data_IF_103802786144
#
_entry.id   IF_103802786144
#
_cell.length_a   1.000
_cell.length_b   1.000
_cell.length_c   1.000
_cell.angle_alpha   90.00
_cell.angle_beta   90.00
_cell.angle_gamma   90.00
#
_symmetry.space_group_name_H-M   'P 1'
#
loop_
_entity.id
_entity.type
_entity.pdbx_description
1 polymer ?
#
# COMPACT_ATOMS: atom_id res chain seq x y z
N UNK A 1 23.65 -40.71 -17.87
CA UNK A 1 23.56 -40.50 -16.32
C UNK A 1 23.11 -38.98 -16.43
N UNK A 2 22.01 -38.83 -16.76
CA UNK A 2 21.79 -37.61 -16.40
C UNK A 2 21.50 -36.83 -15.05
N UNK A 3 22.68 -35.75 -14.34
CA UNK A 3 22.46 -34.93 -13.59
C UNK A 3 21.71 -34.54 -13.15
N UNK A 4 20.47 -34.79 -12.18
CA UNK A 4 19.86 -34.57 -11.52
C UNK A 4 20.09 -32.60 -10.93
N UNK A 5 19.17 -31.48 -12.00
CA UNK A 5 19.13 -30.85 -11.19
C UNK A 5 18.40 -30.24 -10.21
N UNK A 6 19.32 -29.79 -9.06
CA UNK A 6 18.90 -29.61 -7.67
C UNK A 6 18.38 -28.13 -7.84
N UNK A 7 16.73 -28.37 -8.00
CA UNK A 7 15.99 -27.18 -7.88
C UNK A 7 15.95 -27.12 -6.39
N UNK A 8 16.54 -25.61 -6.02
CA UNK A 8 16.46 -24.63 -4.85
C UNK A 8 15.27 -24.06 -4.98
N UNK A 9 14.76 -24.56 -3.65
CA UNK A 9 13.32 -23.66 -3.64
C UNK A 9 13.08 -22.23 -4.03
N UNK A 10 12.38 -21.95 -4.28
CA UNK A 10 12.14 -20.61 -5.14
C UNK A 10 12.46 -19.30 -4.23
N UNK A 11 12.26 -19.21 -3.37
CA UNK A 11 12.75 -18.54 -1.88
C UNK A 11 14.23 -18.41 -2.20
N UNK A 12 14.94 -19.34 -2.17
CA UNK A 12 16.56 -19.21 -2.21
C UNK A 12 17.09 -18.58 -3.65
N UNK A 13 16.61 -18.98 -4.61
CA UNK A 13 16.75 -18.47 -5.67
C UNK A 13 16.48 -17.00 -5.65
N UNK A 14 15.55 -16.51 -5.17
CA UNK A 14 14.98 -14.81 -4.96
C UNK A 14 15.96 -14.00 -4.08
N UNK A 15 16.06 -14.95 -3.36
CA UNK A 15 17.40 -14.75 -1.76
C UNK A 15 18.81 -14.04 -2.82
N UNK A 16 19.29 -15.45 -3.13
CA UNK A 16 20.77 -15.30 -3.72
C UNK A 16 21.18 -14.83 -5.00
N UNK A 17 20.02 -14.63 -5.79
CA UNK A 17 20.11 -14.08 -7.13
C UNK A 17 19.05 -13.01 -7.38
N UNK A 18 18.79 -11.89 -7.06
CA UNK A 18 17.92 -10.70 -7.26
C UNK A 18 18.18 -10.17 -8.35
N UNK A 19 16.82 -10.05 -9.08
CA UNK A 19 17.05 -9.06 -10.48
C UNK A 19 17.28 -8.27 -10.49
N UNK A 20 17.95 -7.72 -11.83
CA UNK A 20 18.62 -6.13 -11.49
C UNK A 20 17.61 -5.16 -10.91
N UNK A 21 16.48 -5.55 -11.54
CA UNK A 21 14.89 -4.60 -11.26
C UNK A 21 14.84 -4.66 -10.07
N UNK A 22 15.47 -5.72 -9.23
CA UNK A 22 14.68 -5.88 -7.48
C UNK A 22 15.59 -4.77 -7.21
N UNK A 23 16.98 -5.25 -7.20
CA UNK A 23 18.11 -4.39 -6.65
C UNK A 23 17.78 -2.66 -6.95
N UNK A 24 17.51 -2.45 -7.91
CA UNK A 24 16.91 -0.96 -8.78
C UNK A 24 16.01 -0.48 -7.91
N UNK A 25 14.44 -1.57 -7.91
CA UNK A 25 13.72 -1.08 -6.67
C UNK A 25 13.76 -0.99 -5.33
N UNK A 26 14.99 -1.80 -4.86
CA UNK A 26 15.15 -1.70 -3.30
C UNK A 26 15.90 -0.02 -3.43
N UNK A 27 17.24 -0.03 -3.96
CA UNK A 27 17.82 0.99 -4.02
C UNK A 27 17.21 2.83 -3.98
N UNK A 28 16.30 2.13 -5.26
CA UNK A 28 15.20 3.92 -5.04
C UNK A 28 14.57 4.07 -3.76
N UNK A 29 13.91 2.79 -3.24
CA UNK A 29 13.01 3.00 -1.93
C UNK A 29 14.13 3.09 -0.84
N UNK A 30 15.47 2.66 -0.54
CA UNK A 30 16.30 3.00 0.33
C UNK A 30 16.65 5.33 0.06
N UNK A 31 16.89 5.06 -1.14
CA UNK A 31 17.06 6.79 -1.29
C UNK A 31 15.71 7.69 -1.08
N UNK A 32 14.88 7.16 -1.40
CA UNK A 32 13.64 7.53 -0.94
C UNK A 32 13.28 7.56 0.64
N UNK A 33 13.62 6.54 1.49
CA UNK A 33 13.49 6.75 2.63
C UNK A 33 14.73 7.47 3.52
N UNK A 34 15.85 7.47 2.72
CA UNK A 34 17.00 8.66 3.32
C UNK A 34 16.01 9.78 3.49
N UNK A 35 16.24 10.58 1.81
CA UNK A 35 15.50 11.56 1.83
C UNK A 35 14.59 12.38 2.39
N UNK A 36 13.61 11.00 3.01
CA UNK A 36 12.16 11.36 3.45
C UNK A 36 12.39 11.70 4.76
N UNK A 37 13.31 11.08 5.43
CA UNK A 37 14.37 10.82 7.21
C UNK A 37 14.88 11.69 7.12
N UNK A 38 15.96 12.47 6.50
CA UNK A 38 16.72 13.55 6.62
C UNK A 38 15.65 15.05 6.37
N UNK A 39 14.57 14.98 5.57
CA UNK A 39 13.94 15.88 5.21
C UNK A 39 13.02 16.03 6.82
N UNK A 40 12.68 14.90 7.55
CA UNK A 40 12.18 14.80 8.38
C UNK A 40 12.88 15.40 9.68
N UNK A 41 14.29 15.05 9.88
CA UNK A 41 15.35 16.05 10.53
C UNK A 41 15.72 17.22 10.62
N UNK A 42 15.30 17.88 9.69
CA UNK A 42 15.65 19.02 8.87
C UNK A 42 14.34 20.18 9.74
N UNK A 43 12.90 19.66 9.23
CA UNK A 43 11.48 19.67 9.60
C UNK A 43 11.51 19.94 11.06
N UNK A 44 12.38 19.18 12.06
CA UNK A 44 12.16 18.83 13.44
C UNK A 44 11.08 18.48 13.81
N UNK A 45 10.77 17.50 12.72
CA UNK A 45 9.46 16.56 12.96
C UNK A 45 9.45 15.46 14.56
N UNK A 46 7.73 15.37 15.22
CA UNK A 46 8.57 14.94 16.71
C UNK A 46 9.34 13.58 16.78
N UNK A 47 8.41 12.77 15.30
CA UNK A 47 8.88 11.05 14.93
C UNK A 47 8.98 10.65 13.93
N UNK A 48 10.36 10.99 13.46
CA UNK A 48 10.77 11.03 12.11
C UNK A 48 10.83 9.49 11.23
N UNK A 49 10.71 8.62 12.22
CA UNK A 49 10.76 7.30 12.13
C UNK A 49 9.90 7.03 11.13
N UNK A 50 8.64 7.73 11.20
CA UNK A 50 6.72 7.23 10.49
C UNK A 50 7.15 7.77 9.29
N UNK A 51 7.97 8.65 9.22
CA UNK A 51 8.01 9.50 7.66
C UNK A 51 8.48 8.03 6.88
N UNK A 52 9.99 7.52 7.02
CA UNK A 52 10.76 6.77 6.93
C UNK A 52 9.99 5.41 6.39
N UNK A 53 8.96 4.35 7.88
CA UNK A 53 8.34 3.57 7.67
C UNK A 53 7.21 3.77 6.58
N UNK A 54 6.45 4.70 5.86
CA UNK A 54 5.68 5.27 5.44
C UNK A 54 6.13 4.88 3.82
N UNK A 55 7.75 5.30 3.61
CA UNK A 55 7.83 5.39 2.85
C UNK A 55 7.96 3.93 2.51
N UNK A 56 8.45 3.17 3.28
CA UNK A 56 8.66 1.73 2.89
C UNK A 56 7.34 1.11 2.90
N UNK A 57 6.68 1.24 2.99
CA UNK A 57 5.15 0.99 3.28
C UNK A 57 4.28 1.02 2.06
N UNK A 58 4.41 2.51 1.55
CA UNK A 58 3.98 2.94 0.23
C UNK A 58 4.84 2.49 -0.57
N UNK A 59 6.18 1.74 -0.90
CA UNK A 59 7.22 1.33 -1.88
C UNK A 59 6.83 0.07 -2.58
N UNK A 60 6.40 0.55 -4.16
CA UNK A 60 5.49 -0.74 -4.81
C UNK A 60 6.63 -0.36 -6.27
N UNK A 61 6.54 -1.52 -7.22
CA UNK A 61 7.24 -1.89 -8.43
C UNK A 61 7.08 -0.94 -9.08
N UNK A 62 5.73 0.00 -9.02
CA UNK A 62 5.04 1.14 -10.24
C UNK A 62 4.51 2.47 -9.42
N UNK A 63 4.74 3.14 -10.40
CA UNK A 63 5.00 4.54 -9.29
C UNK A 63 3.23 4.76 -9.20
N UNK A 64 2.15 4.32 -10.48
CA UNK A 64 0.99 4.89 -10.23
C UNK A 64 -0.11 4.06 -8.78
N UNK A 65 1.04 2.67 -8.45
CA UNK A 65 0.71 1.92 -7.33
C UNK A 65 0.87 2.22 -6.01
N UNK A 66 2.22 3.42 -5.76
CA UNK A 66 2.77 4.19 -5.16
C UNK A 66 1.81 5.19 -4.33
N UNK A 67 1.44 5.82 -5.57
CA UNK A 67 0.31 6.98 -5.41
C UNK A 67 -0.96 6.39 -5.07
N UNK A 68 -1.44 5.50 -5.30
CA UNK A 68 -2.78 5.04 -5.02
C UNK A 68 -2.83 4.37 -3.72
N UNK A 69 -1.45 3.91 -3.17
CA UNK A 69 -1.59 3.25 -2.11
C UNK A 69 -1.35 4.41 -0.87
N UNK A 70 -0.40 5.30 -1.15
CA UNK A 70 -0.54 6.25 -0.62
C UNK A 70 -1.69 7.29 -0.47
N UNK A 71 -2.36 7.25 -1.30
CA UNK A 71 -3.30 8.29 -0.94
C UNK A 71 -4.42 7.83 -0.26
N UNK A 72 -4.62 6.30 -0.15
CA UNK A 72 -5.51 5.89 0.87
C UNK A 72 -4.81 5.66 2.15
N UNK A 73 -3.88 5.77 2.12
CA UNK A 73 -2.80 5.88 3.61
C UNK A 73 -3.00 7.46 4.24
N UNK A 74 -3.21 8.60 3.45
CA UNK A 74 -3.35 9.64 3.82
C UNK A 74 -4.91 9.74 4.29
N UNK A 75 -5.80 9.20 3.36
CA UNK A 75 -7.22 9.33 3.93
C UNK A 75 -7.47 8.56 5.23
N UNK A 76 -7.21 7.52 5.35
CA UNK A 76 -7.06 6.45 6.48
C UNK A 76 -6.59 7.35 7.74
N UNK A 77 -4.97 7.87 7.61
CA UNK A 77 -4.34 8.55 8.49
C UNK A 77 -5.85 10.02 8.69
N UNK A 78 -5.96 10.70 8.36
CA UNK A 78 -6.70 11.93 8.71
C UNK A 78 -7.69 11.38 9.45
N UNK A 79 -8.56 10.52 9.00
CA UNK A 79 -9.58 10.00 9.69
C UNK A 79 -9.38 9.82 11.00
N UNK A 80 -8.67 8.91 11.21
CA UNK A 80 -7.90 8.65 12.47
C UNK A 80 -7.51 9.31 13.29
N UNK A 81 -6.86 10.57 13.02
CA UNK A 81 -6.31 11.26 13.61
C UNK A 81 -7.45 12.33 14.29
N UNK A 82 -8.21 12.41 13.31
CA UNK A 82 -9.87 13.20 13.74
C UNK A 82 -10.57 12.92 14.07
N UNK A 83 -10.24 11.34 14.06
CA UNK A 83 -11.25 10.67 15.16
C UNK A 83 -10.48 10.63 16.77
N UNK A 84 -9.20 10.61 16.65
CA UNK A 84 -8.25 10.75 18.12
C UNK A 84 -8.97 11.72 18.74
N UNK A 85 -8.76 13.21 18.43
CA UNK A 85 -8.79 14.29 18.80
C UNK A 85 -10.37 14.74 19.48
N UNK A 86 -11.35 14.15 18.10
CA UNK A 86 -13.05 14.02 19.07
C UNK A 86 -13.22 13.54 19.68
N UNK A 87 -12.27 12.11 19.70
CA UNK A 87 -12.33 10.78 21.31
C UNK A 87 -12.09 11.26 22.42
N UNK A 88 -10.89 12.03 22.38
CA UNK A 88 -10.03 12.53 23.65
C UNK A 88 -10.50 13.48 24.13
N UNK A 89 -11.70 14.38 23.12
CA UNK A 89 -11.66 16.10 23.29
C UNK A 89 -13.32 15.48 24.30
N UNK A 90 -14.00 14.43 23.73
CA UNK A 90 -15.42 14.42 24.30
C UNK A 90 -15.13 13.22 25.19
N UNK A 91 -14.18 12.03 25.51
CA UNK A 91 -14.32 11.23 26.71
C UNK A 91 -13.15 10.88 27.35
N UNK A 92 -12.38 12.08 27.07
CA UNK A 92 -10.93 11.87 27.78
C UNK A 92 -10.51 11.66 29.29
N UNK A 93 -11.68 12.46 29.80
CA UNK A 93 -11.61 12.14 31.37
C UNK A 93 -12.71 10.71 31.76
N UNK A 94 -13.30 10.13 31.24
CA UNK A 94 -14.05 9.10 31.32
C UNK A 94 -13.48 8.17 30.43
N UNK A 95 -12.36 7.33 31.40
CA UNK A 95 -11.85 6.01 30.74
C UNK A 95 -12.64 4.90 30.14
N UNK A 96 -14.00 3.91 31.11
CA UNK A 96 -14.66 3.45 30.67
C UNK A 96 -15.72 3.86 29.08
N UNK A 97 -16.25 4.90 28.96
CA UNK A 97 -16.85 5.41 28.17
C UNK A 97 -15.83 5.32 26.71
N UNK A 98 -14.64 6.11 27.14
CA UNK A 98 -13.42 6.00 26.30
C UNK A 98 -13.34 4.73 25.56
N UNK A 99 -13.01 3.73 26.52
CA UNK A 99 -12.73 2.42 25.61
C UNK A 99 -13.97 1.98 25.20
N UNK A 100 -15.07 1.95 25.22
CA UNK A 100 -16.14 1.71 25.02
C UNK A 100 -16.30 2.61 23.36
N UNK A 101 -16.57 3.58 23.22
CA UNK A 101 -16.33 4.26 22.18
C UNK A 101 -14.95 3.65 21.17
N UNK A 102 -13.75 3.50 21.40
CA UNK A 102 -12.85 3.45 21.05
C UNK A 102 -12.99 1.78 20.13
N UNK A 103 -13.84 0.98 21.21
CA UNK A 103 -14.31 -0.22 20.36
C UNK A 103 -14.88 -0.75 19.94
N UNK A 104 -15.90 0.59 19.47
CA UNK A 104 -17.36 0.69 18.63
C UNK A 104 -16.69 1.28 17.10
N UNK A 105 -15.61 1.89 17.48
CA UNK A 105 -14.55 2.88 15.98
C UNK A 105 -14.32 1.51 15.47
N UNK A 106 -13.68 0.55 16.20
CA UNK A 106 -12.86 -0.45 15.61
C UNK A 106 -13.21 -1.71 15.21
N UNK A 107 -14.70 -1.87 15.92
CA UNK A 107 -15.59 -2.69 15.17
C UNK A 107 -16.28 -2.20 14.02
N UNK A 108 -16.79 -0.72 13.99
CA UNK A 108 -16.88 -0.08 12.41
C UNK A 108 -15.74 0.27 11.25
N UNK A 109 -14.59 0.29 11.85
CA UNK A 109 -13.57 0.53 11.27
C UNK A 109 -12.85 -1.02 10.28
N UNK A 110 -13.21 -2.06 11.40
CA UNK A 110 -13.11 -3.69 11.02
C UNK A 110 -14.17 -4.10 9.67
N UNK A 111 -15.70 -3.73 10.04
CA UNK A 111 -16.50 -4.08 9.56
C UNK A 111 -16.85 -3.39 8.02
N UNK A 112 -15.69 -2.23 7.94
CA UNK A 112 -15.70 -1.04 6.68
C UNK A 112 -14.56 -2.07 5.84
N UNK A 113 -13.33 -2.00 7.07
CA UNK A 113 -12.43 -2.93 6.20
C UNK A 113 -13.17 -4.23 5.34
N UNK A 114 -13.87 -5.14 5.76
CA UNK A 114 -14.05 -6.14 5.68
C UNK A 114 -15.19 -6.01 4.27
N UNK A 115 -15.84 -5.06 4.49
CA UNK A 115 -16.49 -4.77 3.41
C UNK A 115 -16.57 -4.35 1.87
N UNK A 116 -15.46 -3.58 2.37
CA UNK A 116 -14.46 -3.18 0.76
C UNK A 116 -13.70 -3.67 0.48
N UNK A 117 -13.72 -4.50 -0.99
CA UNK A 117 -12.32 -4.48 -1.50
C UNK A 117 -11.25 -3.71 -2.28
N UNK A 118 -10.88 -3.92 -2.19
CA UNK A 118 -9.49 -3.48 -3.11
C UNK A 118 -8.76 -2.07 -2.31
N UNK A 119 -7.66 -1.53 -2.28
CA UNK A 119 -7.12 -0.07 -1.15
C UNK A 119 -7.33 0.69 0.07
N UNK A 120 -9.42 0.68 -0.28
CA UNK A 120 -9.97 1.35 0.51
C UNK A 120 -10.15 0.26 2.20
N UNK A 121 -10.30 -1.07 2.02
CA UNK A 121 -10.23 -1.76 2.96
C UNK A 121 -8.81 -1.55 3.90
N UNK A 122 -7.75 -0.97 3.14
CA UNK A 122 -6.18 -0.65 3.71
C UNK A 122 -6.93 1.04 4.52
N UNK A 123 -7.47 1.74 4.06
CA UNK A 123 -7.90 2.72 4.57
C UNK A 123 -8.63 2.83 5.63
N UNK A 124 -9.45 2.22 6.04
CA UNK A 124 -10.30 1.50 7.23
C UNK A 124 -9.77 0.88 8.01
N UNK A 125 -8.49 -0.01 8.12
CA UNK A 125 -7.54 -0.41 8.76
C UNK A 125 -6.42 0.27 9.35
N UNK A 126 -6.28 1.52 8.14
CA UNK A 126 -5.24 2.51 8.80
C UNK A 126 -5.95 3.38 9.77
N UNK A 127 -7.08 3.50 9.56
CA UNK A 127 -7.58 4.56 10.22
C UNK A 127 -7.96 4.08 11.79
N UNK A 128 -8.32 3.18 12.06
CA UNK A 128 -8.77 2.25 13.18
C UNK A 128 -6.90 2.26 13.91
N UNK A 129 -6.17 1.48 13.24
CA UNK A 129 -4.62 1.82 13.61
C UNK A 129 -3.78 3.01 14.11
N UNK A 130 -4.39 4.46 13.23
CA UNK A 130 -4.13 5.70 13.76
C UNK A 130 -4.84 6.01 14.89
N UNK A 131 -6.35 5.90 14.81
CA UNK A 131 -6.87 6.05 16.15
C UNK A 131 -6.20 5.95 17.32
N UNK A 132 -6.14 4.36 17.73
CA UNK A 132 -5.49 3.92 18.35
C UNK A 132 -4.78 4.26 18.98
N UNK A 133 -3.48 4.31 18.29
CA UNK A 133 -1.81 4.68 18.04
C UNK A 133 -1.89 6.30 19.13
N UNK A 134 -2.93 7.35 18.52
CA UNK A 134 -3.08 8.50 18.49
C UNK A 134 -3.60 8.76 20.04
N UNK A 135 -5.15 8.14 20.25
CA UNK A 135 -5.67 8.39 21.34
C UNK A 135 -5.55 7.97 22.40
N UNK A 136 -4.91 6.50 22.62
CA UNK A 136 -4.26 6.01 23.79
C UNK A 136 -3.38 6.35 24.71
N UNK A 137 -2.16 6.96 24.27
CA UNK A 137 -1.52 7.56 24.89
C UNK A 137 -2.01 8.83 25.31
N UNK A 138 -2.51 9.34 24.47
CA UNK A 138 -3.20 10.67 25.38
C UNK A 138 -4.52 10.60 26.09
N UNK A 139 -5.02 9.62 26.56
CA UNK A 139 -5.47 9.52 27.77
C UNK A 139 -4.73 9.71 28.92
N UNK A 140 -3.28 9.63 29.10
CA UNK A 140 -2.63 9.96 30.44
C UNK A 140 -1.74 11.63 29.97
N UNK A 141 -1.85 11.95 29.06
CA UNK A 141 -1.66 13.66 28.49
C UNK A 141 -2.59 14.20 27.64
N UNK A 142 -3.83 14.35 28.01
CA UNK A 142 -4.88 15.12 27.01
C UNK A 142 -4.74 16.14 25.92
N UNK A 143 -3.97 17.03 26.43
CA UNK A 143 -3.48 18.37 26.39
C UNK A 143 -2.89 18.68 25.18
N UNK A 144 -1.80 17.07 24.69
CA UNK A 144 -0.85 16.60 23.55
C UNK A 144 -1.44 16.37 22.50
N UNK A 145 -3.01 15.69 22.79
CA UNK A 145 -3.07 14.54 21.47
C UNK A 145 -3.51 15.54 19.77
N UNK A 146 -3.59 16.59 20.20
CA UNK A 146 -3.90 17.39 18.95
C UNK A 146 -2.53 17.68 18.07
N UNK A 147 -1.49 18.09 18.77
CA UNK A 147 0.18 18.25 18.38
C UNK A 147 0.69 16.68 17.65
N UNK A 148 0.36 15.73 18.20
CA UNK A 148 0.47 14.08 18.23
C UNK A 148 -0.41 14.00 16.80
N UNK A 149 -1.38 14.47 16.51
CA UNK A 149 -2.45 14.55 15.60
C UNK A 149 -1.82 14.68 14.35
N UNK A 150 -1.00 16.36 14.32
CA UNK A 150 -0.83 16.97 13.57
C UNK A 150 0.76 16.79 13.14
N UNK A 151 1.35 15.84 14.03
CA UNK A 151 2.41 15.44 13.37
C UNK A 151 2.54 14.30 12.80
N UNK A 152 1.66 13.45 12.87
CA UNK A 152 1.53 12.32 12.31
C UNK A 152 0.94 12.37 10.84
N UNK A 153 0.27 13.08 10.87
CA UNK A 153 -0.24 13.74 9.57
C UNK A 153 0.70 14.31 8.65
N UNK A 154 1.65 15.54 8.97
CA UNK A 154 2.88 15.46 8.47
C UNK A 154 3.70 14.53 8.01
N UNK A 155 4.22 13.84 9.13
CA UNK A 155 5.16 12.69 8.55
C UNK A 155 4.60 11.64 7.81
N UNK A 156 3.51 11.13 7.60
CA UNK A 156 2.85 10.54 6.92
C UNK A 156 2.94 10.98 5.31
N UNK A 157 2.61 12.24 5.16
CA UNK A 157 2.30 13.39 4.02
C UNK A 157 4.02 13.50 3.14
N UNK A 158 4.65 13.74 4.44
CA UNK A 158 6.12 13.89 4.27
C UNK A 158 6.94 12.37 3.16
N UNK A 159 6.79 11.21 3.78
CA UNK A 159 7.37 10.02 3.51
C UNK A 159 6.29 9.62 1.97
N UNK A 160 4.82 10.06 1.85
CA UNK A 160 4.32 9.75 0.83
C UNK A 160 4.77 10.78 0.02
N UNK A 161 4.83 11.68 -0.15
CA UNK A 161 5.42 13.43 -0.85
C UNK A 161 6.96 12.39 -1.40
N UNK A 162 7.97 12.14 -0.35
CA UNK A 162 9.32 11.66 -0.94
C UNK A 162 9.46 10.40 -1.36
N UNK A 163 7.80 9.46 -1.02
CA UNK A 163 8.28 7.90 -1.83
C UNK A 163 7.54 8.38 -3.63
N UNK A 164 6.62 9.33 -3.54
CA UNK A 164 5.83 9.36 -5.04
C UNK A 164 6.75 10.39 -5.96
N UNK A 165 7.65 11.50 -5.47
CA UNK A 165 8.93 11.96 -5.96
C UNK A 165 9.80 10.80 -6.60
N UNK A 166 10.41 10.24 -5.73
CA UNK A 166 11.45 9.01 -5.84
C UNK A 166 11.18 8.37 -6.45
N UNK A 167 9.53 7.77 -6.70
CA UNK A 167 8.86 6.72 -8.00
C UNK A 167 8.80 7.29 -9.43
N UNK A 168 8.62 8.80 -9.14
CA UNK A 168 8.31 9.46 -10.55
C UNK A 168 9.19 9.70 -10.93
N UNK A 169 10.67 10.46 -10.01
CA UNK A 169 11.86 11.09 -10.73
C UNK A 169 13.08 9.77 -10.91
N UNK A 170 13.25 8.59 -9.93
CA UNK A 170 14.24 7.68 -9.90
C UNK A 170 13.24 6.42 -10.58
N UNK A 171 13.94 5.89 -11.98
CA UNK A 171 13.25 5.52 -13.08
C UNK A 171 11.94 4.99 -13.11
N UNK A 172 10.80 5.97 -13.50
CA UNK A 172 9.87 6.19 -13.62
C UNK A 172 9.28 4.27 -14.55
N UNK A 173 9.32 3.55 -13.82
CA UNK A 173 8.17 2.51 -14.21
C UNK A 173 7.06 2.53 -14.13
N UNK A 174 6.12 2.84 -15.23
CA UNK A 174 4.81 3.36 -15.39
C UNK A 174 3.96 2.23 -15.07
N UNK A 175 2.34 2.39 -14.76
CA UNK A 175 1.76 1.18 -15.17
C UNK A 175 1.37 0.63 -16.71
N UNK A 176 1.20 2.05 -17.59
CA UNK A 176 1.27 1.99 -18.83
C UNK A 176 1.68 0.76 -19.50
N UNK A 177 3.35 0.43 -19.62
CA UNK A 177 4.30 -0.65 -20.10
C UNK A 177 3.75 -2.13 -19.72
N UNK A 178 3.86 -1.90 -17.88
CA UNK A 178 3.60 -3.26 -17.52
C UNK A 178 1.76 -3.58 -18.55
N UNK A 179 0.89 -2.42 -18.34
CA UNK A 179 -0.64 -2.66 -18.60
C UNK A 179 -0.59 -3.02 -20.00
N UNK A 180 0.18 -2.53 -20.96
CA UNK A 180 0.21 -2.84 -22.18
C UNK A 180 1.01 -4.25 -22.39
N UNK A 181 2.33 -4.79 -21.99
CA UNK A 181 2.38 -6.13 -21.77
C UNK A 181 1.39 -7.21 -21.46
N UNK A 182 1.14 -6.78 -20.00
CA UNK A 182 0.12 -8.01 -19.85
C UNK A 182 -1.31 -8.06 -20.07
N UNK A 183 -1.81 -6.80 -20.97
CA UNK A 183 -2.49 -6.83 -21.76
C UNK A 183 -2.28 -7.98 -23.24
N UNK A 184 -1.21 -7.78 -23.92
CA UNK A 184 -0.99 -8.41 -25.13
C UNK A 184 -0.79 -9.74 -24.38
N UNK A 185 -0.21 -9.57 -23.46
CA UNK A 185 -0.18 -11.32 -22.89
C UNK A 185 -1.53 -12.37 -22.62
N UNK A 186 -2.67 -11.38 -22.20
CA UNK A 186 -3.96 -11.59 -22.02
C UNK A 186 -4.52 -11.89 -23.01
N UNK A 187 -3.95 -11.20 -24.56
CA UNK A 187 -5.13 -11.03 -25.05
C UNK A 187 -4.18 -12.07 -26.01
N UNK A 188 -2.93 -12.91 -25.56
CA UNK A 188 -2.39 -13.96 -26.39
C UNK A 188 -3.00 -15.10 -25.55
N UNK A 189 -3.34 -15.46 -24.20
CA UNK A 189 -3.52 -16.10 -23.81
C UNK A 189 -5.17 -16.58 -24.21
N UNK A 190 -6.25 -15.56 -24.25
CA UNK A 190 -7.36 -15.89 -24.33
C UNK A 190 -7.71 -16.27 -26.18
N UNK A 191 -7.19 -15.39 -26.78
CA UNK A 191 -6.53 -16.32 -28.40
C UNK A 191 -6.01 -17.83 -28.54
N UNK A 192 -4.87 -18.17 -27.02
CA UNK A 192 -4.58 -19.59 -27.43
C UNK A 192 -5.86 -20.37 -26.67
N UNK A 193 -6.74 -20.01 -25.74
CA UNK A 193 -7.62 -20.74 -25.47
C UNK A 193 -8.90 -20.32 -25.90
N UNK A 194 -9.13 -19.82 -26.93
CA UNK A 194 -10.27 -19.67 -27.71
C UNK A 194 -9.86 -20.93 -29.21
N UNK A 195 -8.22 -20.83 -29.54
CA UNK A 195 -7.83 -21.80 -30.32
C UNK A 195 -7.81 -23.19 -30.03
N UNK A 196 -7.37 -23.44 -28.21
CA UNK A 196 -8.06 -24.72 -27.90
C UNK A 196 -8.92 -25.17 -28.03
N UNK A 197 -10.06 -24.19 -27.69
CA UNK A 197 -11.33 -24.51 -27.95
C UNK A 197 -12.09 -25.35 -29.55
N UNK A 198 -11.91 -24.89 -30.19
CA UNK A 198 -12.08 -24.77 -31.53
C UNK A 198 -11.01 -26.06 -31.95
N UNK A 199 -10.03 -26.35 -31.40
CA UNK A 199 -9.17 -27.70 -31.42
C UNK A 199 -9.99 -28.87 -30.74
N UNK A 200 -10.60 -28.58 -29.74
CA UNK A 200 -11.14 -29.64 -29.04
C UNK A 200 -10.15 -30.53 -27.95
N UNK A 201 -9.69 -29.71 -27.65
CA UNK A 201 -8.18 -30.05 -26.34
C UNK A 201 -8.90 -29.38 -25.06
N UNK A 202 -8.76 -29.77 -23.86
CA UNK A 202 -9.04 -29.89 -22.41
C UNK A 202 -9.52 -28.40 -21.99
N UNK A 203 -10.60 -28.37 -21.97
CA UNK A 203 -11.68 -26.94 -21.67
C UNK A 203 -11.30 -25.98 -20.91
N UNK A 204 -10.96 -26.93 -19.41
CA UNK A 204 -11.25 -26.49 -17.97
C UNK A 204 -9.82 -25.50 -17.83
N UNK A 205 -9.18 -26.19 -18.44
CA UNK A 205 -7.45 -25.63 -17.89
C UNK A 205 -7.72 -24.18 -18.74
N UNK A 206 -7.52 -24.01 -19.94
CA UNK A 206 -7.50 -23.10 -20.60
C UNK A 206 -8.44 -21.76 -20.24
N UNK A 207 -9.41 -21.94 -19.86
CA UNK A 207 -10.74 -20.95 -19.53
C UNK A 207 -10.21 -20.42 -18.03
N UNK A 208 -9.89 -21.13 -17.22
CA UNK A 208 -9.10 -20.97 -16.23
C UNK A 208 -8.33 -20.05 -15.36
N UNK A 209 -7.24 -19.97 -16.64
CA UNK A 209 -5.56 -19.00 -16.99
C UNK A 209 -6.48 -17.92 -18.01
N UNK A 210 -6.86 -17.83 -18.55
CA UNK A 210 -7.95 -16.90 -19.26
C UNK A 210 -7.71 -15.97 -18.06
N UNK A 211 -9.01 -16.66 -17.23
CA UNK A 211 -9.99 -15.72 -16.32
C UNK A 211 -8.78 -15.39 -15.11
N UNK A 212 -8.22 -15.84 -14.56
CA UNK A 212 -6.80 -15.31 -14.25
C UNK A 212 -6.21 -14.57 -14.14
N UNK A 213 -6.22 -14.31 -15.27
CA UNK A 213 -5.19 -13.22 -16.38
C UNK A 213 -5.80 -11.78 -16.36
N UNK A 214 -7.27 -12.23 -16.54
CA UNK A 214 -8.27 -10.90 -16.79
C UNK A 214 -8.76 -10.65 -15.21
N UNK A 215 -8.81 -11.47 -14.02
CA UNK A 215 -8.94 -10.73 -13.11
C UNK A 215 -7.42 -10.37 -12.63
N UNK A 216 -6.31 -10.67 -12.67
CA UNK A 216 -5.20 -9.77 -12.42
C UNK A 216 -4.70 -8.64 -13.17
N UNK A 217 -5.44 -8.55 -15.02
CA UNK A 217 -5.48 -6.77 -15.48
C UNK A 217 -6.84 -6.25 -15.09
N UNK A 218 -7.88 -6.84 -14.05
CA UNK A 218 -8.91 -5.68 -13.19
C UNK A 218 -8.50 -5.29 -12.24
N UNK A 219 -7.64 -6.32 -11.37
CA UNK A 219 -6.97 -5.60 -10.19
C UNK A 219 -5.85 -4.37 -10.54
N UNK A 220 -5.73 -4.52 -11.28
CA UNK A 220 -4.57 -3.50 -11.75
C UNK A 220 -4.77 -2.36 -12.35
N UNK A 221 -6.01 -2.58 -13.31
CA UNK A 221 -7.43 -1.32 -13.80
C UNK A 221 -7.36 -0.24 -12.40
N UNK A 222 -7.70 -0.97 -11.25
CA UNK A 222 -7.89 0.28 -10.48
C UNK A 222 -7.16 1.30 -10.09
N UNK A 223 -5.63 0.66 -10.77
CA UNK A 223 -4.28 1.93 -10.28
C UNK A 223 -4.22 2.73 -11.58
N UNK A 224 -4.67 2.48 -12.68
CA UNK A 224 -4.25 3.19 -13.71
C UNK A 224 -5.06 4.38 -13.81
N UNK A 225 -6.18 4.81 -13.15
CA UNK A 225 -7.13 6.13 -12.79
C UNK A 225 -5.72 6.78 -12.12
N UNK A 226 -5.15 6.41 -11.29
CA UNK A 226 -4.28 7.67 -10.37
C UNK A 226 -2.71 8.42 -11.35
N UNK A 227 -2.57 7.48 -12.74
CA UNK A 227 -2.18 8.07 -13.57
C UNK A 227 -2.22 9.10 -14.19
N UNK A 228 -3.73 9.76 -14.45
CA UNK A 228 -3.97 11.07 -15.11
C UNK A 228 -4.04 10.36 -16.86
N UNK A 229 -4.74 11.45 -17.34
CA UNK A 229 -4.73 11.60 -18.61
C UNK A 229 -3.84 12.91 -18.98
N UNK A 230 -3.03 12.90 -20.63
CA UNK A 230 -1.92 13.66 -20.50
C UNK A 230 -2.28 15.02 -20.79
#
# INVERSE_FOLDING_TARGET
MKLSTFQLPDFWQATLAPSRDDLLFALRNMIAGGVALYLAFCLDLQQPQWALTTVFIVGQSTSGMVLAKGAYRLLGTFVGAAASVVMIAVFGQAPLLFLLCMALWLAFCTTGASLLRNHASYGFVLAGYTTAIIALPATAAPLGVFDEAVARCQEISLGILCASIASTILWPRRVEQTLAVQGRAAWQAGLRAAASELLGTDQRKGLLEALGRLVAVDAQRDHAWFEGPK
#
